data_IF_211176616096
#
_entry.id   IF_211176616096
#
_cell.length_a   1.000
_cell.length_b   1.000
_cell.length_c   1.000
_cell.angle_alpha   90.00
_cell.angle_beta   90.00
_cell.angle_gamma   90.00
#
_symmetry.space_group_name_H-M   'P 1'
#
loop_
_entity.id
_entity.type
_entity.pdbx_description
1 polymer ?
#
# COMPACT_ATOMS: atom_id res chain seq x y z
N UNK A 1 -15.32 -0.92 -28.57
CA UNK A 1 -13.99 -1.34 -27.83
C UNK A 1 -14.69 -1.74 -26.09
N UNK A 2 -14.53 -2.57 -26.20
CA UNK A 2 -14.80 -3.74 -24.31
C UNK A 2 -14.35 -2.92 -23.43
N UNK A 3 -14.77 -2.65 -21.98
CA UNK A 3 -14.28 -2.20 -21.12
C UNK A 3 -12.84 -2.81 -20.66
N UNK A 4 -12.79 -4.45 -20.86
CA UNK A 4 -11.45 -4.97 -20.77
C UNK A 4 -10.48 -4.28 -22.01
N UNK A 5 -10.79 -4.30 -22.92
CA UNK A 5 -9.80 -3.49 -24.09
C UNK A 5 -8.91 -2.03 -23.53
N UNK A 6 -10.28 -1.92 -22.86
CA UNK A 6 -9.57 -0.34 -22.51
C UNK A 6 -8.60 -0.98 -21.84
N UNK A 7 -9.10 -1.16 -20.07
CA UNK A 7 -8.36 -1.05 -19.20
C UNK A 7 -6.97 -2.38 -19.38
N UNK A 8 -6.91 -2.80 -20.71
CA UNK A 8 -5.29 -3.60 -21.25
C UNK A 8 -4.76 -2.37 -21.46
N UNK A 9 -5.60 -1.24 -22.64
CA UNK A 9 -4.47 0.09 -23.01
C UNK A 9 -4.00 0.42 -22.40
N UNK A 10 -4.87 0.66 -21.05
CA UNK A 10 -4.51 1.81 -20.01
C UNK A 10 -3.30 1.15 -19.69
N UNK A 11 -3.60 -0.46 -18.97
CA UNK A 11 -2.45 -0.82 -18.16
C UNK A 11 -1.23 -1.01 -19.49
N UNK A 12 -0.90 -1.09 -20.34
CA UNK A 12 0.37 -0.78 -21.85
C UNK A 12 0.86 0.62 -21.51
N UNK A 13 0.00 1.63 -21.56
CA UNK A 13 0.57 3.00 -21.42
C UNK A 13 1.04 3.36 -20.32
N UNK A 14 0.79 3.05 -18.99
CA UNK A 14 0.95 2.74 -17.34
C UNK A 14 2.64 2.01 -17.70
N UNK A 15 2.96 1.13 -18.04
CA UNK A 15 4.19 0.12 -18.27
C UNK A 15 5.34 1.38 -19.27
N UNK A 16 4.36 1.83 -20.15
CA UNK A 16 5.20 2.91 -20.65
C UNK A 16 6.10 4.33 -19.98
N UNK A 17 4.89 4.50 -19.14
CA UNK A 17 5.94 5.73 -17.84
C UNK A 17 6.86 5.23 -17.12
N UNK A 18 6.46 3.86 -16.65
CA UNK A 18 7.69 3.60 -15.85
C UNK A 18 7.11 2.74 -14.57
N UNK A 19 7.33 1.87 -14.06
CA UNK A 19 7.63 1.09 -12.41
C UNK A 19 7.48 1.51 -11.51
N UNK A 20 7.94 3.21 -11.06
CA UNK A 20 8.41 3.55 -10.08
C UNK A 20 7.69 5.46 -10.35
N UNK A 21 6.55 5.86 -10.15
CA UNK A 21 6.10 7.10 -10.24
C UNK A 21 5.88 8.11 -9.14
N UNK A 22 6.23 8.79 -8.96
CA UNK A 22 6.29 9.80 -7.62
C UNK A 22 5.31 10.67 -8.23
N UNK A 23 4.09 10.44 -7.21
CA UNK A 23 3.17 11.31 -7.34
C UNK A 23 3.18 12.66 -6.92
N UNK A 24 2.08 13.91 -7.02
CA UNK A 24 2.42 14.81 -6.85
C UNK A 24 1.39 14.86 -4.87
N UNK A 25 1.03 14.35 -4.75
CA UNK A 25 0.43 14.48 -3.81
C UNK A 25 1.71 13.88 -2.27
N UNK A 26 1.49 15.24 -1.63
CA UNK A 26 2.47 14.73 -0.28
C UNK A 26 1.55 15.50 1.25
N UNK A 27 2.00 14.22 1.89
CA UNK A 27 1.22 14.00 3.24
C UNK A 27 2.05 15.02 4.16
N UNK A 28 0.70 15.80 5.08
CA UNK A 28 1.58 15.94 6.67
C UNK A 28 1.76 15.16 7.58
N UNK A 29 3.10 14.71 7.26
CA UNK A 29 3.61 13.69 8.41
C UNK A 29 3.17 13.73 9.78
N UNK A 30 3.67 15.04 9.77
CA UNK A 30 3.45 15.09 11.52
C UNK A 30 2.02 14.82 11.88
N UNK A 31 1.34 15.54 10.60
CA UNK A 31 -0.37 15.45 11.29
C UNK A 31 -0.44 13.91 11.20
N UNK A 32 -0.56 12.71 10.22
CA UNK A 32 -0.12 11.65 10.33
C UNK A 32 -0.08 10.95 11.84
N UNK A 33 1.16 11.22 12.08
CA UNK A 33 1.67 11.01 13.28
C UNK A 33 0.90 10.83 14.84
N UNK A 34 0.91 12.42 14.97
CA UNK A 34 -0.02 12.48 15.65
C UNK A 34 -1.70 11.98 15.65
N UNK A 35 -2.31 11.74 14.67
CA UNK A 35 -3.19 10.97 13.90
C UNK A 35 -3.58 9.32 14.59
N UNK A 36 -2.25 8.66 14.43
CA UNK A 36 -1.95 7.72 14.63
C UNK A 36 -1.83 7.14 16.79
N UNK A 37 -1.61 8.67 16.81
CA UNK A 37 -1.12 8.32 18.76
C UNK A 37 -1.91 7.22 19.54
N UNK A 38 -3.49 7.88 19.34
CA UNK A 38 -4.67 7.03 19.79
C UNK A 38 -4.20 5.64 19.79
N UNK A 39 -3.88 4.79 18.63
CA UNK A 39 -3.56 3.32 18.11
C UNK A 39 -2.53 3.02 18.81
N UNK A 40 -1.52 2.84 19.22
CA UNK A 40 -0.16 3.19 19.53
C UNK A 40 -0.33 1.46 20.22
N UNK A 41 -1.40 1.10 20.22
CA UNK A 41 -1.54 -0.17 21.19
C UNK A 41 -2.67 -1.10 20.43
N UNK A 42 -2.94 -0.19 18.85
CA UNK A 42 -3.91 -1.23 18.09
C UNK A 42 -3.40 -1.81 17.06
N UNK A 43 -1.87 -1.58 16.63
CA UNK A 43 -0.61 -2.38 15.63
C UNK A 43 -0.88 -4.05 16.07
N UNK A 44 -0.97 -4.56 14.96
CA UNK A 44 -1.26 -6.05 15.21
C UNK A 44 0.43 -6.76 14.10
N UNK A 45 1.05 -7.78 14.82
CA UNK A 45 1.61 -8.06 13.80
C UNK A 45 1.46 -8.53 12.23
N UNK A 46 1.86 -7.99 11.78
CA UNK A 46 1.74 -8.25 9.93
C UNK A 46 2.02 -9.27 9.91
N UNK A 47 1.17 -10.25 8.85
CA UNK A 47 1.47 -11.60 8.93
C UNK A 47 1.72 -12.17 9.80
N UNK A 48 0.60 -12.94 10.38
CA UNK A 48 0.91 -13.82 11.85
C UNK A 48 2.20 -14.74 11.98
N UNK A 49 1.70 -15.34 10.80
CA UNK A 49 2.99 -16.48 10.42
C UNK A 49 4.23 -16.70 10.12
N UNK A 50 4.57 -15.04 9.54
CA UNK A 50 6.08 -14.66 9.61
C UNK A 50 5.72 -13.37 9.90
N UNK A 51 6.15 -12.67 11.15
CA UNK A 51 6.20 -11.50 11.72
C UNK A 51 7.47 -10.64 11.16
N UNK A 52 8.35 -11.30 11.36
CA UNK A 52 9.92 -10.39 10.98
C UNK A 52 9.65 -8.94 11.24
N UNK A 53 9.15 -8.79 12.80
CA UNK A 53 9.41 -7.56 13.46
C UNK A 53 8.52 -6.28 12.31
N UNK A 54 7.54 -6.77 11.79
CA UNK A 54 6.71 -6.23 11.26
C UNK A 54 5.08 -5.89 11.71
N UNK A 55 4.52 -4.91 11.47
CA UNK A 55 3.41 -4.42 12.25
C UNK A 55 2.23 -3.50 11.30
N UNK A 56 1.04 -3.68 11.58
CA UNK A 56 0.06 -3.12 10.49
C UNK A 56 -0.62 -2.33 11.12
N UNK A 57 -1.66 -1.75 10.94
CA UNK A 57 -2.86 -0.85 11.40
C UNK A 57 -3.58 -1.12 10.33
N UNK A 58 -4.56 -1.38 10.23
CA UNK A 58 -5.60 -1.30 9.02
C UNK A 58 -6.43 0.00 8.84
N UNK A 59 -6.66 0.60 7.80
CA UNK A 59 -7.11 1.95 7.48
C UNK A 59 -8.40 1.72 6.49
N UNK A 60 -8.70 0.49 5.84
CA UNK A 60 -9.69 -0.44 5.61
C UNK A 60 -9.63 -1.96 6.03
N UNK A 61 -10.80 -2.21 6.33
CA UNK A 61 -10.90 -3.99 6.63
C UNK A 61 -12.11 -4.30 6.16
N UNK A 62 -12.30 -5.92 6.50
CA UNK A 62 -13.42 -6.42 6.00
C UNK A 62 -15.07 -5.98 6.46
N UNK A 63 -14.55 -5.45 7.61
CA UNK A 63 -15.85 -5.46 8.68
C UNK A 63 -15.93 -3.86 9.17
N UNK A 64 -14.87 -2.88 8.96
CA UNK A 64 -14.89 -1.71 9.62
C UNK A 64 -13.82 -1.63 10.69
N UNK A 65 -13.85 -3.02 11.60
CA UNK A 65 -12.29 -2.86 12.77
C UNK A 65 -11.58 -3.31 12.42
N UNK A 66 -10.70 -2.47 13.73
CA UNK A 66 -9.05 -2.81 13.77
C UNK A 66 -8.67 -4.74 14.59
N UNK A 67 -9.08 -5.79 13.57
CA UNK A 67 -9.01 -7.00 13.99
C UNK A 67 -7.88 -7.38 13.48
N UNK A 68 -7.58 -6.68 12.16
CA UNK A 68 -5.94 -7.22 11.51
C UNK A 68 -6.19 -8.27 11.05
N UNK A 69 -7.59 -9.05 10.62
CA UNK A 69 -7.87 -10.17 10.28
C UNK A 69 -8.94 -10.19 9.38
N UNK A 70 -9.28 -10.27 7.84
CA UNK A 70 -7.90 -11.39 7.05
C UNK A 70 -7.00 -9.66 6.55
N UNK A 71 -6.89 -8.54 6.77
CA UNK A 71 -6.76 -7.05 6.15
C UNK A 71 -5.18 -7.11 6.63
N UNK A 72 -4.75 -7.81 7.53
CA UNK A 72 -3.24 -7.67 7.67
C UNK A 72 -2.04 -8.92 7.88
N UNK A 73 -3.20 -9.81 6.56
CA UNK A 73 -2.43 -11.18 6.85
C UNK A 73 -2.36 -11.31 5.37
N UNK A 74 -1.90 -12.19 4.89
CA UNK A 74 -1.60 -12.79 3.72
C UNK A 74 -2.44 -13.36 3.20
N UNK A 75 -3.73 -12.91 1.97
CA UNK A 75 -4.99 -13.53 1.51
C UNK A 75 -5.14 -14.54 0.98
N UNK A 76 -3.80 -14.85 0.22
CA UNK A 76 -3.76 -16.23 -0.18
C UNK A 76 -3.43 -17.80 0.86
N UNK A 77 -3.08 -17.34 2.01
CA UNK A 77 -3.09 -18.47 2.76
C UNK A 77 -4.32 -18.47 3.42
N UNK A 78 -4.52 -16.82 4.03
CA UNK A 78 -6.00 -17.15 4.75
C UNK A 78 -7.39 -17.68 3.99
N UNK A 79 -7.07 -16.97 2.35
CA UNK A 79 -8.16 -18.20 1.81
C UNK A 79 -7.94 -20.09 1.68
N UNK A 80 -6.61 -20.13 1.37
CA UNK A 80 -6.37 -21.26 1.64
C UNK A 80 -7.08 -22.09 2.97
N UNK A 81 -6.89 -21.47 4.09
CA UNK A 81 -7.19 -22.03 5.24
C UNK A 81 -8.75 -22.14 5.83
N UNK A 82 -9.37 -20.95 5.28
CA UNK A 82 -10.66 -20.64 5.34
C UNK A 82 -11.52 -21.29 4.22
N UNK A 83 -11.03 -21.58 3.25
CA UNK A 83 -11.75 -21.99 2.03
C UNK A 83 -12.45 -20.50 1.27
N UNK A 84 -12.37 -19.40 1.41
CA UNK A 84 -12.43 -18.17 0.84
C UNK A 84 -12.17 -17.78 0.02
N UNK A 85 -12.24 -16.97 -1.34
CA UNK A 85 -12.21 -15.99 -1.91
C UNK A 85 -11.87 -14.56 -1.77
N UNK A 86 -11.24 -14.17 -0.81
CA UNK A 86 -11.29 -13.08 -0.52
C UNK A 86 -9.65 -12.32 -1.26
N UNK A 87 -10.02 -10.74 -1.91
CA UNK A 87 -9.39 -10.29 -2.38
C UNK A 87 -9.03 -9.14 -1.84
N UNK A 88 -8.01 -8.24 -2.20
CA UNK A 88 -7.62 -6.67 -1.67
C UNK A 88 -9.09 -6.15 -1.81
N UNK A 89 -9.95 -6.01 -3.11
CA UNK A 89 -11.09 -5.36 -3.01
C UNK A 89 -12.40 -5.37 -2.17
N UNK A 90 -12.46 -6.19 -1.82
CA UNK A 90 -13.46 -7.04 -0.30
C UNK A 90 -12.93 -6.25 0.75
N UNK A 91 -11.40 -5.48 0.60
CA UNK A 91 -11.23 -4.74 2.12
C UNK A 91 -11.21 -3.34 2.04
N UNK A 92 -12.60 -2.91 2.27
CA UNK A 92 -12.75 -1.59 1.97
C UNK A 92 -14.02 -0.66 2.80
N UNK A 93 -14.04 -1.50 4.33
CA UNK A 93 -14.59 -0.61 4.71
C UNK A 93 -13.67 0.10 5.76
N UNK A 94 -14.13 1.26 6.05
CA UNK A 94 -13.81 2.18 6.90
C UNK A 94 -13.02 1.82 8.20
N UNK A 95 -11.92 1.88 8.65
CA UNK A 95 -11.94 1.84 9.86
C UNK A 95 -11.46 3.13 10.84
N UNK A 96 -11.57 3.07 12.16
CA UNK A 96 -11.51 4.36 13.04
C UNK A 96 -10.18 5.23 13.06
N UNK A 97 -9.40 4.56 12.36
CA UNK A 97 -8.05 5.34 11.93
C UNK A 97 -8.30 6.23 10.79
N UNK A 98 -9.75 5.68 9.73
CA UNK A 98 -9.44 6.78 8.22
C UNK A 98 -10.45 7.74 9.26
N UNK A 99 -11.65 7.73 9.90
CA UNK A 99 -12.58 8.29 10.23
C UNK A 99 -12.16 9.28 10.99
N UNK A 100 -10.83 9.00 11.99
CA UNK A 100 -10.78 9.81 12.76
C UNK A 100 -8.80 10.79 12.41
N UNK A 101 -8.66 11.11 11.31
CA UNK A 101 -7.88 11.33 10.53
C UNK A 101 -8.02 12.33 8.95
N UNK A 102 -8.17 12.99 9.44
CA UNK A 102 -8.64 14.46 8.20
C UNK A 102 -7.54 14.54 7.36
N UNK A 103 -6.47 14.29 7.71
CA UNK A 103 -5.03 14.26 6.79
C UNK A 103 -4.94 13.17 5.68
N UNK A 104 -5.24 11.93 6.29
CA UNK A 104 -5.69 10.63 5.85
C UNK A 104 -6.87 10.56 4.57
N UNK A 105 -7.98 11.31 5.03
CA UNK A 105 -9.46 11.50 4.29
C UNK A 105 -8.99 12.52 2.99
N UNK A 106 -8.14 13.25 3.51
CA UNK A 106 -7.47 14.74 2.13
C UNK A 106 -6.66 13.26 1.11
N UNK A 107 -5.71 12.68 1.59
CA UNK A 107 -4.73 11.90 0.93
C UNK A 107 -6.02 10.58 0.26
N UNK A 108 -6.66 9.99 0.29
CA UNK A 108 -7.32 9.23 0.23
C UNK A 108 -8.60 9.45 -1.12
N UNK A 109 -9.35 10.69 -0.79
CA UNK A 109 -10.30 11.18 -1.31
C UNK A 109 -10.04 10.90 -3.23
N UNK A 110 -8.89 11.07 -3.41
CA UNK A 110 -8.60 11.21 -4.94
C UNK A 110 -9.14 10.03 -5.70
N UNK A 111 -8.38 8.92 -4.77
CA UNK A 111 -8.51 7.53 -5.15
C UNK A 111 -9.80 6.66 -4.57
N UNK A 112 -10.35 7.49 -3.87
CA UNK A 112 -11.49 6.55 -3.44
C UNK A 112 -12.49 5.63 -3.79
N UNK A 113 -12.50 5.89 -5.22
CA UNK A 113 -13.73 5.16 -6.25
C UNK A 113 -13.01 3.50 -6.43
N UNK A 114 -11.50 3.41 -6.25
CA UNK A 114 -10.62 2.02 -6.65
C UNK A 114 -10.48 1.98 -4.96
N UNK A 115 -10.14 2.24 -4.10
CA UNK A 115 -9.48 1.35 -3.10
C UNK A 115 -10.22 0.56 -2.66
N UNK A 116 -9.03 -0.32 -2.84
CA UNK A 116 -9.46 -1.97 -2.02
C UNK A 116 -8.71 -1.81 -0.12
N UNK A 117 -7.63 -2.59 -0.22
CA UNK A 117 -7.26 -2.72 0.96
C UNK A 117 -6.04 -2.09 1.12
N UNK A 118 -6.39 -0.71 2.34
CA UNK A 118 -5.51 0.27 2.97
C UNK A 118 -5.09 0.01 4.18
N UNK A 119 -3.36 0.03 4.52
CA UNK A 119 -3.03 -0.36 5.80
C UNK A 119 -1.89 0.31 5.76
N UNK A 120 -1.49 0.87 7.42
CA UNK A 120 -0.25 1.26 7.39
C UNK A 120 0.83 -0.09 7.77
N UNK A 121 2.04 0.12 7.50
CA UNK A 121 3.38 -1.10 8.00
C UNK A 121 3.98 -0.37 9.03
N UNK A 122 4.80 -0.51 9.84
CA UNK A 122 5.74 -0.29 11.03
C UNK A 122 6.90 -1.72 10.62
N UNK A 123 7.81 -0.75 10.81
CA UNK A 123 8.65 -1.88 10.61
C UNK A 123 9.68 -1.19 11.80
N UNK A 124 10.30 -2.22 12.81
CA UNK A 124 11.28 -1.83 13.67
C UNK A 124 12.47 -2.31 13.05
N UNK A 125 14.04 -1.92 13.78
CA UNK A 125 15.00 -2.42 13.80
C UNK A 125 15.02 -3.74 13.50
N UNK A 126 15.35 -4.53 11.85
CA UNK A 126 15.79 -5.62 11.80
C UNK A 126 14.52 -6.23 10.92
N UNK A 127 13.67 -5.16 11.27
CA UNK A 127 12.46 -5.48 10.27
C UNK A 127 12.76 -5.60 8.54
N UNK A 128 12.11 -6.90 8.09
CA UNK A 128 12.24 -7.14 6.84
C UNK A 128 11.03 -7.41 5.84
N UNK A 129 10.52 -7.27 4.61
CA UNK A 129 10.25 -7.88 3.62
C UNK A 129 11.28 -8.65 3.01
N UNK A 130 11.28 -9.78 2.53
CA UNK A 130 12.13 -10.89 2.09
C UNK A 130 12.21 -9.74 0.36
N UNK A 131 12.42 -10.24 -0.61
CA UNK A 131 12.74 -10.03 -1.40
C UNK A 131 11.42 -11.03 -2.46
N UNK A 132 10.60 -10.40 -2.92
CA UNK A 132 9.40 -10.82 -3.49
C UNK A 132 9.00 -9.95 -4.81
N UNK A 133 7.93 -10.77 -5.41
CA UNK A 133 6.99 -9.99 -6.28
C UNK A 133 5.35 -10.30 -5.76
N UNK A 134 4.63 -9.48 -5.67
CA UNK A 134 3.18 -9.51 -5.50
C UNK A 134 2.38 -10.39 -6.51
N UNK A 135 2.89 -11.36 -5.88
CA UNK A 135 1.98 -12.67 -7.02
C UNK A 135 0.48 -12.35 -7.24
N UNK A 136 -0.33 -11.25 -7.98
CA UNK A 136 -2.26 -11.45 -8.60
C UNK A 136 -2.37 -12.01 -10.13
N UNK A 137 -1.02 -12.56 -10.54
CA UNK A 137 -1.32 -12.83 -12.12
C UNK A 137 -1.67 -13.60 -12.69
N UNK A 138 -2.36 -14.48 -11.77
CA UNK A 138 -3.02 -15.66 -12.45
C UNK A 138 -4.44 -15.72 -11.89
N UNK A 139 -4.49 -15.90 -10.58
CA UNK A 139 -6.18 -16.25 -10.08
C UNK A 139 -7.07 -14.78 -9.85
N UNK A 140 -6.39 -13.51 -9.93
CA UNK A 140 -7.49 -12.53 -9.77
C UNK A 140 -7.44 -11.37 -10.95
N UNK A 141 -6.40 -11.55 -12.01
CA UNK A 141 -6.40 -10.11 -13.04
C UNK A 141 -5.67 -9.30 -13.38
N UNK A 142 -5.11 -8.94 -13.83
CA UNK A 142 -4.10 -7.46 -14.00
C UNK A 142 -4.71 -6.23 -13.64
N UNK A 143 -5.80 -6.23 -12.84
CA UNK A 143 -6.68 -5.20 -12.27
C UNK A 143 -6.31 -4.46 -11.00
N UNK A 144 -4.76 -4.67 -10.31
CA UNK A 144 -4.57 -4.15 -9.32
C UNK A 144 -3.47 -3.70 -9.47
N UNK A 145 -3.45 -2.02 -8.77
CA UNK A 145 -1.97 -1.75 -8.51
C UNK A 145 -1.90 -1.23 -7.47
N UNK A 146 -0.58 -0.76 -6.72
CA UNK A 146 -0.03 -0.04 -5.65
C UNK A 146 0.51 1.30 -5.20
N UNK A 147 0.29 1.77 -4.70
CA UNK A 147 0.65 2.96 -4.16
C UNK A 147 1.34 2.76 -2.86
N UNK A 148 2.23 3.41 -2.35
CA UNK A 148 2.45 3.51 -1.78
C UNK A 148 3.52 5.05 -1.07
N UNK A 149 2.99 5.21 0.60
CA UNK A 149 3.13 6.66 1.05
C UNK A 149 4.01 6.38 2.20
N UNK A 150 5.50 7.43 2.02
CA UNK A 150 6.30 7.30 3.31
C UNK A 150 6.22 8.14 4.33
N UNK A 151 6.04 7.82 5.51
CA UNK A 151 4.95 8.48 6.43
C UNK A 151 6.36 8.88 7.72
N UNK A 152 7.12 7.92 8.46
CA UNK A 152 8.07 8.10 9.41
C UNK A 152 9.22 7.77 9.11
N UNK A 153 10.34 8.23 9.31
CA UNK A 153 11.81 7.18 8.97
C UNK A 153 11.98 6.65 8.02
N UNK A 154 11.64 7.36 6.52
CA UNK A 154 11.85 6.16 5.74
C UNK A 154 12.96 7.05 4.53
N UNK A 155 13.89 7.70 5.22
CA UNK A 155 14.75 7.99 4.32
C UNK A 155 16.22 6.79 4.26
N UNK A 156 16.70 6.58 3.23
CA UNK A 156 17.77 6.00 2.91
C UNK A 156 19.09 5.67 4.14
N UNK A 157 19.01 6.32 5.09
CA UNK A 157 19.55 6.37 6.42
C UNK A 157 18.88 4.72 7.49
N UNK A 158 17.95 4.81 7.19
CA UNK A 158 16.97 4.42 8.27
C UNK A 158 16.13 3.21 7.44
N UNK A 159 15.73 3.40 6.24
CA UNK A 159 15.38 2.03 5.34
C UNK A 159 15.27 1.98 3.96
N UNK A 160 15.63 0.86 3.61
CA UNK A 160 16.08 0.16 2.72
C UNK A 160 14.93 -0.30 1.64
N UNK A 161 14.52 0.73 0.60
CA UNK A 161 13.53 -0.11 0.09
C UNK A 161 14.20 -0.08 -1.69
N UNK A 162 14.38 -1.86 -1.64
CA UNK A 162 15.08 -2.33 -2.41
C UNK A 162 13.74 -2.77 -3.57
N UNK A 163 14.23 -2.27 -5.32
CA UNK A 163 13.41 -2.08 -6.60
C UNK A 163 14.01 -2.72 -7.27
N UNK A 164 14.21 -3.81 -8.17
CA UNK A 164 15.38 -4.28 -9.08
C UNK A 164 16.24 -3.76 -8.63
N UNK A 165 16.85 -4.03 -7.75
CA UNK A 165 18.22 -4.36 -7.56
C UNK A 165 18.52 -2.77 -7.32
N UNK A 166 17.55 -1.86 -6.82
CA UNK A 166 17.94 -0.62 -7.19
C UNK A 166 17.30 0.33 -5.12
N UNK A 167 18.40 1.02 -4.45
CA UNK A 167 17.70 1.18 -3.28
C UNK A 167 17.40 2.49 -3.76
N UNK A 168 15.80 2.50 -3.79
CA UNK A 168 14.98 4.00 -3.85
C UNK A 168 15.28 4.94 -2.91
N UNK A 169 15.68 5.98 -3.47
CA UNK A 169 15.56 7.74 -3.01
C UNK A 169 13.80 7.97 -2.06
N UNK A 170 13.76 8.14 -0.47
CA UNK A 170 12.45 8.29 -1.21
C UNK A 170 12.25 9.53 0.35
N UNK A 171 11.36 9.88 0.67
CA UNK A 171 11.38 10.69 1.85
C UNK A 171 10.20 10.53 2.10
N UNK A 172 10.31 11.33 4.15
CA UNK A 172 8.65 10.98 4.24
C UNK A 172 7.92 12.30 3.69
N UNK A 173 6.46 12.12 3.77
CA UNK A 173 5.52 12.48 3.21
C UNK A 173 5.48 12.23 1.51
N UNK A 174 6.23 11.71 0.74
CA UNK A 174 6.53 11.45 -0.76
C UNK A 174 5.24 10.14 -0.85
N UNK A 175 4.59 9.84 -1.96
CA UNK A 175 3.51 8.92 -2.20
C UNK A 175 4.54 8.20 -3.68
N UNK A 176 3.93 6.96 -3.79
CA UNK A 176 4.85 6.35 -5.37
C UNK A 176 3.54 5.94 -5.67
N UNK A 177 3.48 5.71 -7.34
CA UNK A 177 3.38 4.45 -7.49
C UNK A 177 4.34 3.49 -7.54
N UNK A 178 3.94 1.80 -7.50
CA UNK A 178 4.81 1.28 -8.00
C UNK A 178 4.27 -0.14 -8.22
N UNK A 179 4.72 -0.58 -9.81
CA UNK A 179 4.80 -1.75 -10.63
C UNK A 179 5.07 -3.17 -9.14
N UNK A 180 4.16 -3.43 -8.47
CA UNK A 180 4.31 -4.89 -7.57
C UNK A 180 4.35 -5.77 -7.58
N UNK A 181 4.22 -6.23 -9.33
CA UNK A 181 5.12 -7.22 -10.01
C UNK A 181 6.02 -7.57 -10.51
N UNK A 182 6.95 -6.25 -9.74
CA UNK A 182 8.52 -6.34 -10.07
C UNK A 182 9.12 -6.58 -8.90
N UNK A 183 10.65 -7.36 -8.85
CA UNK A 183 10.94 -8.12 -7.56
C UNK A 183 11.59 -6.38 -6.08
N UNK A 184 10.91 -6.38 -5.22
CA UNK A 184 11.30 -5.73 -4.41
C UNK A 184 11.26 -6.45 -2.99
N UNK A 185 12.26 -5.63 -2.01
CA UNK A 185 12.20 -6.10 -0.70
C UNK A 185 12.47 -4.69 -0.19
N UNK A 186 12.43 -4.69 1.47
CA UNK A 186 12.55 -3.53 2.35
C UNK A 186 12.94 -4.26 3.52
N UNK A 187 13.57 -3.43 4.41
CA UNK A 187 14.77 -3.53 5.29
C UNK A 187 14.87 -2.25 6.07
N UNK A 188 14.56 -2.34 7.43
CA UNK A 188 14.98 -1.05 8.30
C UNK A 188 16.14 -1.20 9.09
N UNK A 189 16.77 -0.31 9.33
CA UNK A 189 17.99 -0.40 10.44
C UNK A 189 17.14 0.88 11.33
N UNK A 190 15.96 0.68 11.62
CA UNK A 190 15.77 1.95 12.66
C UNK A 190 14.66 1.18 13.26
N UNK A 191 13.70 1.92 14.38
CA UNK A 191 12.56 1.44 14.78
C UNK A 191 11.68 2.52 14.12
N UNK A 192 10.50 1.77 14.42
CA UNK A 192 9.10 2.97 13.86
C UNK A 192 9.15 3.84 12.06
N UNK A 193 9.64 2.46 11.54
CA UNK A 193 9.44 3.09 10.15
C UNK A 193 7.90 3.06 10.06
N UNK A 194 7.38 3.89 9.35
CA UNK A 194 5.98 3.95 8.87
C UNK A 194 5.70 4.20 7.80
N UNK A 195 5.08 3.33 6.98
CA UNK A 195 4.70 3.51 6.16
C UNK A 195 2.71 2.99 5.02
N UNK A 196 2.48 3.91 4.22
CA UNK A 196 1.04 3.89 3.74
C UNK A 196 0.94 2.88 2.92
N UNK A 197 0.69 1.44 2.44
CA UNK A 197 0.31 1.19 1.33
C UNK A 197 -1.17 0.84 0.79
N UNK A 198 -1.80 1.23 -0.09
CA UNK A 198 -2.72 1.17 -1.01
C UNK A 198 -2.93 0.39 -1.97
N UNK A 199 -4.05 -0.50 -2.33
CA UNK A 199 -4.29 -1.37 -3.09
C UNK A 199 -5.68 -0.66 -3.55
N UNK A 200 -5.32 -0.89 -5.01
CA UNK A 200 -6.23 -0.24 -5.82
C UNK A 200 -7.59 -0.37 -6.81
N UNK A 201 -7.88 -1.05 -7.01
CA UNK A 201 -8.50 -1.29 -8.67
C UNK A 201 -7.95 -1.18 -9.64
N UNK A 202 -7.07 -1.77 -10.89
CA UNK A 202 -7.15 -0.57 -11.52
C UNK A 202 -7.96 -0.81 -12.63
N UNK A 203 -8.26 0.36 -13.74
CA UNK A 203 -9.33 1.05 -14.60
C UNK A 203 -8.78 1.69 -15.39
N UNK A 204 -9.48 1.95 -16.83
CA UNK A 204 -8.76 3.56 -17.34
C UNK A 204 -9.29 4.22 -16.84
N UNK A 205 -10.14 4.92 -15.98
CA UNK A 205 -10.07 6.12 -15.08
C UNK A 205 -9.10 6.22 -14.20
N UNK A 206 -9.01 5.11 -13.59
CA UNK A 206 -7.94 5.44 -12.34
C UNK A 206 -6.51 5.60 -12.99
N UNK A 207 -6.12 4.89 -14.15
CA UNK A 207 -5.27 5.21 -14.81
C UNK A 207 -5.27 6.85 -15.72
N UNK A 208 -6.29 7.50 -15.93
CA UNK A 208 -6.69 8.70 -16.33
C UNK A 208 -6.29 9.72 -15.19
N UNK A 209 -7.08 9.25 -13.72
CA UNK A 209 -6.63 9.68 -12.28
C UNK A 209 -5.30 10.14 -12.13
N UNK A 210 -4.63 8.51 -12.16
CA UNK A 210 -3.02 8.41 -12.02
C UNK A 210 -2.32 10.10 -12.87
N UNK A 211 -2.61 10.07 -13.86
CA UNK A 211 -1.66 10.79 -15.04
C UNK A 211 -1.84 12.55 -14.06
N UNK A 212 -3.17 12.50 -13.82
CA UNK A 212 -3.45 14.42 -13.20
C UNK A 212 -2.28 14.38 -12.07
N UNK A 213 -2.74 12.81 -11.19
CA UNK A 213 -1.61 13.11 -9.89
C UNK A 213 0.23 12.92 -10.40
N UNK A 214 0.36 12.39 -11.48
CA UNK A 214 1.71 12.42 -11.96
C UNK A 214 2.74 13.48 -11.59
N UNK A 215 3.67 13.31 -10.77
CA UNK A 215 5.01 14.73 -10.88
C UNK A 215 5.88 14.16 -12.05
N UNK A 216 5.64 15.12 -12.98
CA UNK A 216 6.28 15.31 -14.41
C UNK A 216 7.74 15.84 -13.67
N UNK A 217 8.86 15.21 -14.16
CA UNK A 217 10.33 15.57 -13.51
C UNK A 217 10.79 16.88 -14.14
#
# INVERSE_FOLDING_TARGET
>A
MSSIDRTNKALQRLSTMGDWLQMKQHINTRQIMKDLEPYKDSWKPYNLRNPNNRWGLSVTSLDGKLSGIPDLDSLLQYNKIHGTSITNHHIKEYTEVYDNSKELQKLIEPWKPWLGRCHFLKLNTGGYFPEHYDVNKIEYGYDEIRFITFVNRCDKKDLKFIYEDTVRDVKDGQMFYFNANKRHSVFSTSDDIIMLVFCMKFDELLFERLIEQYRFA
#
